data_IF_301286859887
#
_entry.id   IF_301286859887
#
_cell.length_a   1.000
_cell.length_b   1.000
_cell.length_c   1.000
_cell.angle_alpha   90.00
_cell.angle_beta   90.00
_cell.angle_gamma   90.00
#
_symmetry.space_group_name_H-M   'P 1'
#
loop_
_entity.id
_entity.type
_entity.pdbx_description
1 polymer ?
#
# COMPACT_ATOMS: atom_id res chain seq x y z
N UNK A 1 9.14 1.74 32.77
CA UNK A 1 8.33 3.00 33.01
C UNK A 1 8.33 3.73 31.80
N UNK A 2 9.47 3.98 30.97
CA UNK A 2 9.49 4.95 29.93
C UNK A 2 8.96 4.20 28.44
N UNK A 3 8.90 2.82 28.29
CA UNK A 3 8.38 2.20 27.49
C UNK A 3 6.62 2.50 27.63
N UNK A 4 5.97 2.29 28.50
CA UNK A 4 4.82 2.43 29.04
C UNK A 4 4.34 3.97 28.33
N UNK A 5 5.06 4.94 28.67
CA UNK A 5 4.98 6.26 28.43
C UNK A 5 4.66 6.74 26.76
N UNK A 6 5.89 6.40 26.44
CA UNK A 6 5.85 5.90 24.79
C UNK A 6 4.75 5.35 24.29
N UNK A 7 3.87 4.86 24.57
CA UNK A 7 2.54 3.36 23.70
C UNK A 7 1.28 4.75 24.25
N UNK A 8 1.47 5.21 25.25
CA UNK A 8 0.80 5.99 25.55
C UNK A 8 0.55 8.02 24.82
N UNK A 9 1.88 8.28 24.84
CA UNK A 9 1.94 9.65 24.21
C UNK A 9 1.80 9.02 22.36
N UNK A 10 2.19 7.92 21.81
CA UNK A 10 1.65 7.54 20.35
C UNK A 10 0.42 6.84 20.26
N UNK A 11 -0.01 6.75 21.21
CA UNK A 11 -1.74 6.91 20.88
C UNK A 11 -2.38 7.82 20.81
N UNK A 12 -2.45 8.75 22.07
CA UNK A 12 -2.70 10.24 22.34
C UNK A 12 -2.62 11.17 20.67
N UNK A 13 -0.88 10.58 20.28
CA UNK A 13 -1.06 11.64 19.06
C UNK A 13 -1.41 11.25 18.36
N UNK A 14 -1.71 9.97 17.82
CA UNK A 14 -2.31 9.16 16.77
C UNK A 14 -3.58 10.23 16.39
N UNK A 15 -4.32 9.75 17.93
CA UNK A 15 -5.94 10.23 18.03
C UNK A 15 -6.19 11.67 17.80
N UNK A 16 -4.94 12.29 18.52
CA UNK A 16 -4.95 13.86 17.95
C UNK A 16 -5.24 14.37 16.58
N UNK A 17 -3.83 13.87 15.46
CA UNK A 17 -3.80 13.70 14.41
C UNK A 17 -4.86 13.30 13.47
N UNK A 18 -5.97 11.71 14.19
CA UNK A 18 -6.57 11.90 13.58
C UNK A 18 -8.07 12.72 13.62
N UNK A 19 -7.99 13.16 13.98
CA UNK A 19 -9.53 14.32 14.71
C UNK A 19 -8.79 14.81 13.72
N UNK A 20 -7.87 16.01 13.59
CA UNK A 20 -7.15 16.96 12.72
C UNK A 20 -7.50 16.96 11.59
N UNK A 21 -7.26 15.46 11.02
CA UNK A 21 -7.37 15.29 9.86
C UNK A 21 -8.52 14.81 9.18
N UNK A 22 -9.94 14.65 9.96
CA UNK A 22 -11.34 14.50 9.54
C UNK A 22 -11.65 15.67 9.54
N UNK A 23 -11.30 16.50 10.65
CA UNK A 23 -11.92 17.61 10.70
C UNK A 23 -11.63 18.63 9.39
N UNK A 24 -10.15 18.58 8.67
CA UNK A 24 -10.41 19.13 7.41
C UNK A 24 -11.31 18.30 6.14
N UNK A 25 -11.38 16.99 6.68
CA UNK A 25 -11.51 16.43 5.46
C UNK A 25 -11.22 15.80 4.13
N UNK A 26 -11.88 15.26 3.50
CA UNK A 26 -11.17 14.76 1.70
C UNK A 26 -11.11 16.47 0.92
N UNK A 27 -10.12 16.20 0.09
CA UNK A 27 -10.04 17.10 -0.65
C UNK A 27 -10.79 16.36 -2.17
N UNK A 28 -11.58 17.22 -2.37
CA UNK A 28 -11.73 16.73 -4.31
C UNK A 28 -11.20 17.76 -4.95
N UNK A 29 -10.94 17.49 -6.28
CA UNK A 29 -10.07 18.42 -7.08
C UNK A 29 -10.34 17.72 -8.66
N UNK A 30 -10.31 18.89 -9.72
CA UNK A 30 -10.14 18.14 -10.81
C UNK A 30 -8.82 18.51 -11.21
N UNK A 31 -8.45 17.50 -12.21
CA UNK A 31 -7.31 17.25 -12.66
C UNK A 31 -7.22 16.64 -14.26
N UNK A 32 -7.13 17.57 -15.63
CA UNK A 32 -7.71 17.48 -16.99
C UNK A 32 -9.37 16.87 -16.78
N UNK A 33 -10.10 17.09 -16.67
CA UNK A 33 -11.30 17.33 -16.39
C UNK A 33 -12.03 15.95 -15.88
N UNK A 34 -10.74 14.87 -15.41
CA UNK A 34 -11.09 14.13 -13.70
C UNK A 34 -11.04 14.29 -12.75
N UNK A 35 -12.35 13.92 -11.96
CA UNK A 35 -12.21 14.20 -10.59
C UNK A 35 -11.45 13.21 -9.69
N UNK A 36 -10.48 14.06 -9.13
CA UNK A 36 -9.79 13.61 -8.31
C UNK A 36 -10.19 13.46 -6.42
N UNK A 37 -10.19 12.10 -6.00
CA UNK A 37 -10.53 12.53 -4.43
C UNK A 37 -9.56 12.11 -3.49
N UNK A 38 -8.84 13.04 -2.90
CA UNK A 38 -7.73 12.39 -1.25
C UNK A 38 -8.75 12.46 -0.23
N UNK A 39 -8.42 11.32 0.02
CA UNK A 39 -9.35 11.13 1.44
C UNK A 39 -8.49 11.23 2.69
N UNK A 40 -9.27 11.54 3.81
CA UNK A 40 -8.68 12.17 5.22
C UNK A 40 -7.07 12.00 5.75
N UNK A 41 -7.20 10.25 5.57
CA UNK A 41 -5.99 9.62 5.43
C UNK A 41 -4.35 10.97 5.02
N UNK A 42 -4.98 11.57 4.04
CA UNK A 42 -3.83 12.31 3.78
C UNK A 42 -3.10 12.79 4.66
N UNK A 43 -4.15 13.41 5.41
CA UNK A 43 -4.13 14.91 5.97
C UNK A 43 -3.17 14.36 7.44
N UNK A 44 -3.93 12.53 8.05
CA UNK A 44 -3.12 12.38 9.22
C UNK A 44 -1.48 11.92 8.87
N UNK A 45 -1.13 11.80 7.55
CA UNK A 45 0.55 11.16 6.79
C UNK A 45 1.05 12.55 7.11
N UNK A 46 0.33 13.51 6.51
CA UNK A 46 1.40 14.98 6.71
C UNK A 46 1.48 15.72 7.84
N UNK A 47 0.50 15.50 8.72
CA UNK A 47 0.61 15.86 10.08
C UNK A 47 1.79 15.26 11.05
N UNK A 48 1.21 13.63 10.43
CA UNK A 48 2.14 12.95 11.43
C UNK A 48 3.90 13.18 10.49
N UNK A 49 4.09 13.50 9.48
CA UNK A 49 5.42 13.52 9.04
C UNK A 49 5.87 15.07 9.54
N UNK A 50 5.12 15.91 9.48
CA UNK A 50 5.27 17.27 10.02
C UNK A 50 5.44 17.46 11.59
N UNK A 51 5.17 16.90 12.79
CA UNK A 51 5.16 16.74 13.73
C UNK A 51 6.41 15.74 14.31
N UNK A 52 6.81 14.92 13.47
CA UNK A 52 8.16 14.17 13.70
C UNK A 52 9.17 15.10 14.11
N UNK A 53 10.12 14.03 15.21
CA UNK A 53 11.35 14.40 15.65
C UNK A 53 12.48 15.40 14.20
N UNK A 54 11.99 14.82 13.52
CA UNK A 54 13.01 14.82 12.34
C UNK A 54 12.35 16.67 11.40
N UNK A 55 11.30 16.71 11.44
CA UNK A 55 11.25 18.05 10.92
C UNK A 55 10.74 19.45 12.09
N UNK A 56 9.35 19.30 12.32
CA UNK A 56 8.72 20.37 13.32
C UNK A 56 9.50 19.87 14.81
N UNK A 57 9.70 18.70 15.34
CA UNK A 57 9.87 18.48 16.33
C UNK A 57 11.92 19.11 16.37
N UNK A 58 11.92 19.26 15.57
CA UNK A 58 13.52 19.91 15.39
C UNK A 58 13.62 21.22 16.12
N UNK A 59 12.96 21.68 15.65
CA UNK A 59 12.40 23.63 16.01
C UNK A 59 11.58 23.19 17.47
N UNK A 60 10.78 22.78 17.96
CA UNK A 60 9.97 22.88 18.54
C UNK A 60 10.08 22.03 19.75
N UNK A 61 10.75 21.78 21.11
CA UNK A 61 11.48 21.02 21.96
C UNK A 61 10.28 20.29 22.35
N UNK A 62 9.09 20.96 22.92
CA UNK A 62 7.99 20.46 23.17
C UNK A 62 7.42 19.04 23.02
N UNK A 63 7.15 19.74 21.25
CA UNK A 63 7.34 18.64 20.21
C UNK A 63 7.75 17.32 20.35
N UNK A 64 9.09 17.15 19.92
CA UNK A 64 10.44 16.19 20.43
C UNK A 64 9.95 15.48 22.03
N UNK A 65 9.83 16.46 22.50
CA UNK A 65 9.32 15.89 24.01
C UNK A 65 8.27 14.87 23.89
N UNK A 66 7.06 15.08 23.29
CA UNK A 66 5.41 14.28 23.10
C UNK A 66 5.79 13.26 22.09
N UNK A 67 6.59 13.48 20.75
CA UNK A 67 6.82 12.64 19.97
C UNK A 67 8.29 12.52 19.81
N UNK A 68 9.17 11.75 20.67
CA UNK A 68 10.35 10.79 20.58
C UNK A 68 10.89 9.90 19.85
N UNK A 69 12.10 9.22 19.95
CA UNK A 69 12.51 7.73 19.22
C UNK A 69 11.49 7.13 20.07
N UNK A 70 11.43 6.72 21.69
CA UNK A 70 10.38 5.71 21.93
C UNK A 70 8.99 5.85 21.56
N UNK A 71 8.60 6.95 20.84
CA UNK A 71 7.06 6.84 20.35
C UNK A 71 6.96 6.40 18.94
N UNK A 72 8.13 6.52 18.06
CA UNK A 72 8.48 6.69 17.05
C UNK A 72 9.06 4.75 17.01
N UNK A 73 9.69 4.69 17.93
CA UNK A 73 10.12 2.60 17.55
C UNK A 73 9.35 1.78 18.44
N UNK A 74 7.76 2.44 19.08
CA UNK A 74 6.45 1.49 19.63
C UNK A 74 5.78 1.72 18.36
N UNK A 75 5.56 2.46 17.67
CA UNK A 75 4.58 3.01 16.48
C UNK A 75 4.54 1.33 15.55
N UNK A 76 5.75 1.16 15.10
CA UNK A 76 5.31 -0.24 14.43
C UNK A 76 4.49 -1.27 14.94
N UNK A 77 4.88 -1.27 16.21
CA UNK A 77 3.68 -2.27 17.04
C UNK A 77 3.04 -1.96 17.38
N UNK A 78 2.30 -0.89 17.51
CA UNK A 78 1.14 0.01 17.75
C UNK A 78 0.00 -0.19 15.92
N UNK A 79 0.98 -0.09 15.41
CA UNK A 79 0.64 -0.30 14.27
C UNK A 79 0.09 -1.87 13.58
N UNK A 80 0.92 -2.63 14.02
CA UNK A 80 0.65 -4.05 14.05
C UNK A 80 -0.93 -4.43 14.61
N UNK A 81 -0.48 -4.08 15.89
CA UNK A 81 -1.85 -4.10 16.82
C UNK A 81 -3.42 -3.93 16.31
N UNK A 82 -2.89 -2.54 15.74
CA UNK A 82 -4.28 -2.28 15.30
C UNK A 82 -4.76 -2.86 13.42
N UNK A 83 -4.31 -3.37 13.06
CA UNK A 83 -3.66 -4.05 12.22
C UNK A 83 -4.75 -5.76 12.32
N UNK A 84 -4.62 -5.98 13.68
CA UNK A 84 -5.19 -7.14 13.99
C UNK A 84 -6.61 -7.83 14.15
N UNK A 85 -7.50 -6.60 14.19
CA UNK A 85 -8.53 -6.61 13.50
C UNK A 85 -9.30 -7.00 12.36
N UNK A 86 -8.27 -5.95 11.42
CA UNK A 86 -8.60 -6.05 10.00
C UNK A 86 -8.18 -7.34 9.75
N UNK A 87 -6.74 -8.00 10.47
CA UNK A 87 -5.99 -9.51 9.92
C UNK A 87 -6.91 -10.67 10.26
N UNK A 88 -8.30 -10.24 11.02
CA UNK A 88 -8.99 -11.24 11.82
C UNK A 88 -10.72 -10.89 10.95
N UNK A 89 -10.92 -9.78 10.35
CA UNK A 89 -11.78 -9.69 9.14
C UNK A 89 -11.61 -10.64 8.10
N UNK A 90 -10.30 -10.05 7.87
CA UNK A 90 -10.01 -11.35 6.41
C UNK A 90 -9.71 -12.47 6.51
N UNK A 91 -9.45 -12.81 7.42
CA UNK A 91 -9.34 -14.42 7.79
C UNK A 91 -10.58 -15.07 7.97
N UNK A 92 -11.40 -14.35 8.96
CA UNK A 92 -12.83 -14.80 8.54
C UNK A 92 -13.73 -14.52 7.30
N UNK A 93 -13.76 -13.38 7.22
CA UNK A 93 -13.80 -13.53 5.12
C UNK A 93 -13.40 -14.39 4.33
N UNK A 94 -12.23 -14.72 4.40
CA UNK A 94 -11.44 -15.47 3.69
C UNK A 94 -11.86 -16.76 4.26
N UNK A 95 -11.60 -17.92 5.21
CA UNK A 95 -11.87 -19.24 5.15
C UNK A 95 -13.14 -20.21 4.71
N UNK A 96 -14.44 -19.62 4.87
CA UNK A 96 -15.47 -20.19 4.09
C UNK A 96 -15.31 -20.03 2.56
N UNK A 97 -14.38 -19.18 1.78
CA UNK A 97 -14.36 -18.46 0.78
C UNK A 97 -13.23 -19.13 0.28
N UNK A 98 -12.40 -20.45 0.70
CA UNK A 98 -11.51 -21.09 -0.17
C UNK A 98 -11.96 -21.96 -1.27
N UNK A 99 -13.02 -22.34 -1.43
CA UNK A 99 -13.69 -23.27 -2.35
C UNK A 99 -14.42 -22.22 -3.36
N UNK A 100 -14.29 -21.21 -3.41
CA UNK A 100 -13.91 -19.86 -4.52
C UNK A 100 -12.66 -19.79 -5.27
N UNK A 101 -11.69 -19.65 -3.93
CA UNK A 101 -10.05 -19.71 -5.05
C UNK A 101 -10.24 -21.21 -5.72
N UNK A 102 -10.63 -22.39 -5.11
CA UNK A 102 -10.73 -23.88 -6.39
C UNK A 102 -11.59 -23.87 -7.26
N UNK A 103 -12.62 -23.27 -7.39
CA UNK A 103 -13.46 -22.90 -8.48
C UNK A 103 -13.50 -21.75 -9.49
N UNK A 104 -12.06 -20.65 -9.19
CA UNK A 104 -12.40 -19.39 -9.81
C UNK A 104 -11.61 -19.39 -10.95
N UNK A 105 -12.38 -19.01 -12.08
CA UNK A 105 -12.57 -18.78 -12.77
C UNK A 105 -11.47 -18.42 -13.81
N UNK A 106 -11.18 -18.11 -15.13
CA UNK A 106 -9.70 -17.98 -15.56
C UNK A 106 -9.16 -16.33 -15.15
N UNK A 107 -10.75 -15.73 -15.16
CA UNK A 107 -10.53 -14.27 -15.18
C UNK A 107 -9.96 -13.88 -13.90
N UNK A 108 -10.68 -14.48 -12.40
CA UNK A 108 -10.44 -14.47 -11.54
C UNK A 108 -8.42 -14.60 -11.20
N UNK A 109 -8.01 -16.03 -11.63
CA UNK A 109 -6.33 -16.17 -11.73
C UNK A 109 -5.61 -15.39 -12.76
N UNK A 110 -6.26 -14.54 -13.48
CA UNK A 110 -5.33 -13.65 -14.35
C UNK A 110 -5.88 -12.32 -13.96
N UNK A 111 -6.82 -12.25 -13.16
CA UNK A 111 -6.43 -10.61 -12.01
C UNK A 111 -5.27 -11.04 -10.75
N UNK A 112 -4.87 -11.78 -10.49
CA UNK A 112 -4.75 -12.38 -9.28
C UNK A 112 -2.93 -12.48 -9.78
N UNK A 113 -2.66 -13.28 -10.84
CA UNK A 113 -1.45 -13.03 -11.57
C UNK A 113 -1.44 -11.45 -12.20
N UNK A 114 -2.22 -10.34 -12.49
CA UNK A 114 -2.13 -9.34 -12.70
C UNK A 114 -1.22 -8.35 -11.35
N UNK A 115 -1.49 -8.75 -10.31
CA UNK A 115 -1.62 -8.36 -8.98
C UNK A 115 -0.02 -8.83 -8.79
N UNK A 116 0.42 -9.62 -8.86
CA UNK A 116 1.58 -10.72 -8.29
C UNK A 116 2.44 -9.96 -9.32
N UNK A 117 1.98 -10.14 -10.65
CA UNK A 117 3.17 -9.35 -12.08
C UNK A 117 3.84 -8.06 -11.87
N UNK A 118 3.19 -7.47 -11.12
CA UNK A 118 3.61 -5.84 -10.47
C UNK A 118 4.93 -5.89 -10.50
N UNK A 119 5.28 -7.13 -9.44
CA UNK A 119 7.14 -7.58 -8.80
C UNK A 119 7.87 -7.56 -10.58
N UNK A 120 7.41 -8.18 -11.41
CA UNK A 120 8.46 -8.03 -12.44
C UNK A 120 9.23 -7.12 -13.15
N UNK A 121 8.56 -5.62 -13.16
CA UNK A 121 8.98 -4.57 -12.94
C UNK A 121 9.40 -3.89 -11.80
N UNK A 122 8.85 -3.81 -10.68
CA UNK A 122 8.81 -3.15 -9.25
C UNK A 122 9.72 -3.83 -8.63
N UNK A 123 10.29 -4.82 -9.03
CA UNK A 123 11.14 -5.32 -7.68
C UNK A 123 12.55 -4.91 -8.61
N UNK A 124 12.84 -5.25 -10.03
CA UNK A 124 14.24 -4.86 -10.50
C UNK A 124 14.24 -3.14 -9.73
N UNK A 125 13.75 -2.71 -10.59
CA UNK A 125 13.64 -1.24 -10.45
C UNK A 125 13.75 -0.67 -8.76
N UNK A 126 13.39 -1.33 -7.68
CA UNK A 126 13.49 -0.87 -6.75
C UNK A 126 15.18 -1.74 -6.20
N UNK A 127 15.58 -2.73 -6.24
CA UNK A 127 16.61 -3.52 -5.86
C UNK A 127 17.70 -2.36 -6.98
N UNK A 128 17.45 -2.13 -8.09
CA UNK A 128 18.23 -1.06 -8.82
C UNK A 128 18.48 0.62 -7.68
N UNK A 129 17.52 0.81 -7.25
CA UNK A 129 17.13 2.05 -6.60
C UNK A 129 18.33 1.86 -5.08
N UNK A 130 18.72 0.90 -4.65
CA UNK A 130 19.74 0.51 -3.56
C UNK A 130 18.12 -0.11 -2.43
N UNK A 131 17.18 -0.18 -2.81
CA UNK A 131 16.15 -0.78 -1.68
C UNK A 131 16.70 -2.13 -0.77
N UNK A 132 17.48 -2.83 -1.86
CA UNK A 132 17.75 -4.29 -1.76
C UNK A 132 16.25 -5.22 -1.38
N UNK A 133 16.24 -5.94 0.40
CA UNK A 133 15.20 -6.48 0.41
C UNK A 133 13.78 -5.25 1.00
N UNK A 134 13.80 -4.60 0.64
CA UNK A 134 12.95 -3.45 1.16
C UNK A 134 12.08 -3.07 -0.10
N UNK A 135 12.78 -3.77 -0.95
CA UNK A 135 12.27 -3.59 -2.76
C UNK A 135 11.56 -4.52 -2.54
N UNK A 136 11.61 -5.94 -2.12
CA UNK A 136 10.80 -7.30 -1.99
C UNK A 136 9.80 -6.98 -0.95
N UNK A 137 9.57 -6.31 0.02
CA UNK A 137 8.81 -6.06 0.73
C UNK A 137 7.53 -5.12 0.60
N UNK A 138 8.51 -4.32 -0.58
CA UNK A 138 7.11 -3.65 -1.08
C UNK A 138 6.57 -3.56 -1.91
N UNK A 139 7.03 -4.67 -2.73
CA UNK A 139 6.61 -5.05 -4.43
C UNK A 139 6.02 -6.10 -4.40
N UNK A 140 6.60 -7.44 -3.47
CA UNK A 140 6.11 -8.59 -3.59
C UNK A 140 4.52 -8.95 -4.05
N UNK A 141 3.38 -7.56 -3.67
CA UNK A 141 1.54 -7.63 -3.64
C UNK A 141 1.69 -5.97 -3.90
N UNK A 142 0.61 -6.02 -5.09
CA UNK A 142 0.07 -4.81 -4.70
C UNK A 142 -1.00 -4.73 -4.01
N UNK A 143 -1.56 -5.17 -3.13
CA UNK A 143 -2.86 -5.58 -2.12
C UNK A 143 -1.97 -5.06 -1.08
N UNK A 144 -1.44 -3.51 -0.59
CA UNK A 144 -0.36 -3.44 0.68
C UNK A 144 -1.15 -3.58 2.22
N UNK A 145 -2.45 -3.68 2.31
CA UNK A 145 -3.08 -4.37 3.27
C UNK A 145 -3.09 -5.76 3.68
N UNK A 146 -3.00 -6.31 3.14
CA UNK A 146 -2.78 -7.75 2.87
C UNK A 146 -1.38 -8.28 3.34
N UNK A 147 -0.31 -7.42 2.39
CA UNK A 147 1.14 -7.57 2.20
C UNK A 147 1.65 -7.01 3.74
N UNK A 148 0.98 -6.01 4.23
CA UNK A 148 1.19 -5.84 5.49
C UNK A 148 0.93 -6.91 6.83
N UNK A 149 -0.10 -7.38 6.60
CA UNK A 149 -0.36 -8.36 7.33
C UNK A 149 0.68 -9.81 7.21
N UNK A 150 1.19 -9.93 6.28
CA UNK A 150 1.46 -10.86 5.65
C UNK A 150 3.45 -10.68 6.15
N UNK A 151 3.91 -9.82 5.69
CA UNK A 151 4.99 -9.09 6.11
C UNK A 151 5.60 -9.08 7.37
N UNK A 152 4.72 -8.62 8.27
CA UNK A 152 4.14 -8.16 9.43
C UNK A 152 4.34 -9.15 10.67
N UNK A 153 3.79 -10.75 10.14
CA UNK A 153 3.95 -11.74 10.70
C UNK A 153 4.80 -12.82 10.29
N UNK A 154 5.31 -12.81 9.21
CA UNK A 154 6.33 -13.32 8.54
C UNK A 154 8.04 -13.15 8.72
N UNK A 155 7.93 -11.35 8.86
CA UNK A 155 9.82 -10.70 8.73
C UNK A 155 9.41 -10.17 9.65
N UNK A 156 8.07 -9.12 10.54
CA UNK A 156 7.88 -8.45 11.66
C UNK A 156 8.59 -6.96 10.77
N UNK A 157 7.67 -5.58 11.24
CA UNK A 157 7.17 -4.27 10.13
C UNK A 157 8.60 -3.93 10.39
N UNK A 158 10.02 -4.48 11.35
CA UNK A 158 10.90 -3.46 11.71
C UNK A 158 12.12 -3.90 10.83
N UNK A 159 11.62 -4.78 10.06
CA UNK A 159 12.52 -6.06 9.12
C UNK A 159 12.49 -5.34 7.85
N UNK A 160 13.62 -5.17 7.03
CA UNK A 160 13.94 -4.36 5.62
C UNK A 160 12.97 -4.53 5.08
N UNK A 161 12.32 -5.81 5.08
CA UNK A 161 10.66 -6.03 4.15
C UNK A 161 9.52 -5.22 4.60
N UNK A 162 9.58 -5.28 6.11
CA UNK A 162 8.52 -4.86 6.69
C UNK A 162 8.44 -3.35 6.43
N UNK A 163 10.31 -2.44 6.85
CA UNK A 163 9.83 -1.14 5.88
C UNK A 163 9.52 -1.14 4.71
N UNK A 164 10.15 -1.81 3.68
CA UNK A 164 9.43 -1.46 1.92
C UNK A 164 7.83 -1.74 2.28
N UNK A 165 7.42 -2.65 2.65
CA UNK A 165 5.87 -3.12 3.15
C UNK A 165 5.30 -1.52 3.70
N UNK A 166 5.89 -0.98 4.56
CA UNK A 166 5.04 -0.20 5.33
C UNK A 166 5.32 1.09 4.33
N UNK A 167 6.77 1.53 3.45
CA UNK A 167 6.70 2.41 2.43
C UNK A 167 5.84 2.23 1.27
N UNK A 168 5.25 1.58 0.88
CA UNK A 168 4.60 1.04 -0.12
C UNK A 168 3.26 1.54 0.22
N UNK A 169 2.95 1.05 1.75
CA UNK A 169 1.59 1.22 2.51
C UNK A 169 1.39 3.03 2.65
N UNK A 170 2.57 3.82 2.86
CA UNK A 170 2.13 5.08 3.13
C UNK A 170 2.16 5.87 1.47
N UNK A 171 3.29 5.84 0.43
CA UNK A 171 3.60 6.17 -0.46
C UNK A 171 2.38 5.98 -1.26
N UNK A 172 1.69 4.44 -1.57
CA UNK A 172 0.60 4.08 -1.79
C UNK A 172 -0.57 4.80 -2.04
N UNK A 173 -0.80 4.86 -0.69
CA UNK A 173 -2.07 5.81 -0.41
C UNK A 173 -1.84 7.27 -0.81
N UNK A 174 -1.11 7.91 -1.21
CA UNK A 174 -0.86 9.25 -1.20
C UNK A 174 -0.60 9.33 -2.98
N UNK A 175 0.04 8.39 -3.67
CA UNK A 175 0.32 8.45 -5.25
C UNK A 175 -0.42 7.75 -5.71
N UNK A 176 -0.53 6.46 -4.82
CA UNK A 176 -2.32 4.98 -5.49
C UNK A 176 -2.69 6.02 -6.12
N UNK A 177 -3.64 6.28 -4.82
CA UNK A 177 -5.51 7.26 -5.13
C UNK A 177 -5.10 7.56 -5.98
N UNK A 178 -3.94 9.01 -5.95
CA UNK A 178 -3.65 9.56 -7.43
C UNK A 178 -3.73 9.50 -9.03
N UNK A 179 -3.01 8.24 -8.58
CA UNK A 179 -2.93 7.71 -9.98
C UNK A 179 -3.41 6.52 -11.02
N UNK A 180 -4.08 5.86 -9.99
CA UNK A 180 -5.63 5.09 -10.00
C UNK A 180 -6.90 5.52 -10.25
N UNK A 181 -6.90 7.13 -9.88
CA UNK A 181 -8.06 8.04 -9.94
C UNK A 181 -8.09 8.39 -11.33
N UNK A 182 -6.80 8.86 -12.00
CA UNK A 182 -6.55 8.86 -13.79
C UNK A 182 -6.63 7.60 -14.46
N UNK A 183 -5.83 6.24 -13.92
CA UNK A 183 -5.82 5.46 -14.43
C UNK A 183 -6.74 5.16 -15.27
N UNK A 184 -8.20 4.86 -14.24
CA UNK A 184 -9.40 4.26 -14.47
C UNK A 184 -10.08 5.22 -15.83
N UNK A 185 -9.61 6.53 -15.62
CA UNK A 185 -10.58 7.21 -16.74
C UNK A 185 -9.93 6.99 -18.12
N UNK A 186 -8.53 6.99 -18.05
CA UNK A 186 -7.82 6.91 -19.37
C UNK A 186 -7.74 5.78 -20.09
N UNK A 187 -8.26 4.43 -18.93
CA UNK A 187 -8.24 3.33 -19.55
C UNK A 187 -9.82 3.11 -20.44
N UNK A 188 -10.67 3.75 -20.09
CA UNK A 188 -12.13 4.10 -20.74
C UNK A 188 -11.96 4.41 -22.60
N UNK A 189 -10.68 5.86 -22.55
CA UNK A 189 -10.25 6.07 -23.53
C UNK A 189 -9.48 5.42 -24.01
N UNK A 190 -8.58 4.42 -23.79
CA UNK A 190 -8.10 3.58 -24.64
C UNK A 190 -9.16 2.35 -25.10
N UNK A 191 -9.99 2.38 -24.78
CA UNK A 191 -11.17 1.56 -25.29
C UNK A 191 -11.51 -0.01 -24.67
N UNK A 192 -11.00 0.14 -23.10
CA UNK A 192 -11.38 -0.91 -22.34
C UNK A 192 -12.74 -0.96 -21.74
N UNK A 193 -13.31 -1.42 -21.12
CA UNK A 193 -14.92 -2.21 -21.08
C UNK A 193 -14.90 -1.13 -19.63
N UNK A 194 -15.78 -0.76 -19.63
CA UNK A 194 -15.76 0.03 -18.11
C UNK A 194 -16.04 -1.31 -16.87
N UNK A 195 -16.90 -2.25 -17.12
CA UNK A 195 -16.49 -3.47 -16.36
C UNK A 195 -15.42 -4.33 -15.81
N UNK A 196 -14.45 -3.98 -16.96
CA UNK A 196 -13.26 -4.97 -16.50
C UNK A 196 -12.31 -3.29 -15.89
N UNK A 197 -12.95 -2.07 -15.94
CA UNK A 197 -11.90 -1.00 -15.51
C UNK A 197 -12.09 -1.09 -13.62
N UNK A 198 -13.23 -1.69 -13.52
CA UNK A 198 -14.13 -1.37 -12.00
C UNK A 198 -13.72 -2.70 -11.66
N UNK A 199 -13.68 -4.00 -11.84
CA UNK A 199 -13.23 -5.32 -11.89
C UNK A 199 -11.11 -4.94 -11.34
N UNK A 200 -10.89 -3.96 -12.37
CA UNK A 200 -9.36 -3.73 -11.84
C UNK A 200 -9.35 -3.01 -10.63
N UNK A 201 -10.17 -1.49 -10.44
CA UNK A 201 -10.38 -0.91 -9.36
C UNK A 201 -10.40 -1.57 -8.20
N UNK A 202 -11.06 -2.64 -8.26
CA UNK A 202 -10.98 -3.82 -7.03
C UNK A 202 -9.38 -4.21 -6.36
N UNK A 203 -8.63 -3.77 -6.68
CA UNK A 203 -7.40 -4.27 -5.72
C UNK A 203 -7.08 -4.72 -4.83
N UNK A 204 -7.99 -4.55 -3.65
CA UNK A 204 -8.52 -4.89 -2.32
C UNK A 204 -7.41 -4.01 -1.23
N UNK A 205 -7.55 -2.61 -1.96
CA UNK A 205 -7.12 -1.65 -0.91
C UNK A 205 -7.79 -0.52 -1.02
N UNK A 206 -9.18 -0.26 0.09
CA UNK A 206 -10.24 0.66 0.04
C UNK A 206 -10.18 1.95 -0.10
N UNK A 207 -9.04 2.43 0.44
CA UNK A 207 -8.89 4.20 0.15
C UNK A 207 -8.49 3.98 -1.65
N UNK A 208 -7.60 3.33 -2.39
CA UNK A 208 -7.29 3.08 -3.85
C UNK A 208 -8.49 2.84 -4.62
N UNK A 209 -9.54 1.40 -4.32
CA UNK A 209 -10.23 1.31 -4.66
C UNK A 209 -11.49 2.56 -4.89
N UNK A 210 -11.67 2.84 -3.71
CA UNK A 210 -12.23 3.93 -4.10
C UNK A 210 -12.74 5.18 -4.33
N UNK A 211 -11.70 5.48 -4.61
CA UNK A 211 -10.75 6.83 -5.54
C UNK A 211 -10.74 6.40 -7.33
N UNK A 212 -10.33 5.34 -7.48
CA UNK A 212 -10.51 4.70 -8.99
C UNK A 212 -11.75 4.46 -9.38
N UNK A 213 -13.14 3.91 -8.38
CA UNK A 213 -14.37 3.47 -8.60
C UNK A 213 -15.40 4.67 -8.84
N UNK A 214 -14.74 6.12 -8.26
CA UNK A 214 -15.57 6.88 -7.79
C UNK A 214 -15.23 7.76 -9.28
N UNK A 215 -13.86 7.82 -9.72
CA UNK A 215 -13.69 8.44 -11.08
C UNK A 215 -13.86 7.90 -12.38
N UNK A 216 -13.98 6.43 -12.37
CA UNK A 216 -14.70 5.54 -13.28
C UNK A 216 -15.88 5.94 -13.38
N UNK A 217 -16.73 5.90 -12.17
CA UNK A 217 -18.24 6.36 -12.50
C UNK A 217 -18.41 7.88 -12.50
N UNK A 218 -17.82 8.77 -12.29
CA UNK A 218 -17.72 9.95 -12.98
C UNK A 218 -17.52 10.38 -14.73
N UNK A 219 -16.87 9.25 -14.98
CA UNK A 219 -16.28 8.88 -16.70
C UNK A 219 -17.79 8.52 -17.37
N UNK A 220 -18.48 7.41 -16.88
CA UNK A 220 -19.20 7.14 -17.38
C UNK A 220 -20.48 6.69 -16.28
N UNK A 221 -21.22 8.00 -16.28
CA UNK A 221 -22.14 7.80 -15.71
C UNK A 221 -23.27 7.09 -15.27
N UNK A 222 -23.78 6.56 -15.96
CA UNK A 222 -24.45 5.79 -17.32
C UNK A 222 -24.28 4.11 -16.43
N UNK A 223 -22.86 4.03 -16.13
CA UNK A 223 -23.01 3.17 -15.86
C UNK A 223 -22.57 2.40 -14.28
N UNK A 224 -22.84 3.49 -13.13
CA UNK A 224 -22.10 3.89 -12.11
C UNK A 224 -22.51 2.97 -11.02
N UNK A 225 -24.00 2.38 -10.69
CA UNK A 225 -24.19 1.30 -10.38
C UNK A 225 -23.49 -0.15 -10.27
N UNK A 226 -23.71 -0.78 -11.57
CA UNK A 226 -22.65 -1.79 -12.07
C UNK A 226 -20.91 -1.38 -11.45
N UNK A 227 -20.61 -0.64 -12.35
CA UNK A 227 -18.92 0.18 -11.55
C UNK A 227 -19.03 -0.30 -10.14
N UNK A 228 -20.12 0.35 -9.60
CA UNK A 228 -19.63 0.16 -8.06
C UNK A 228 -19.78 -1.19 -7.56
N UNK A 229 -20.75 -1.73 -8.37
CA UNK A 229 -20.83 -3.49 -7.63
C UNK A 229 -19.89 -4.60 -8.34
N UNK A 230 -19.20 -4.31 -8.80
CA UNK A 230 -17.65 -4.70 -9.94
C UNK A 230 -16.69 -4.71 -9.33
N UNK A 231 -16.75 -3.54 -8.45
CA UNK A 231 -15.11 -2.91 -8.38
C UNK A 231 -15.73 -3.38 -6.54
N UNK A 232 -16.72 -3.25 -6.21
CA UNK A 232 -16.76 -3.55 -4.43
C UNK A 232 -16.46 -5.43 -4.58
N UNK A 233 -17.20 -5.85 -5.63
CA UNK A 233 -17.28 -7.51 -5.56
C UNK A 233 -15.88 -8.01 -5.56
N UNK A 234 -15.13 -7.55 -6.94
CA UNK A 234 -13.41 -7.43 -6.88
C UNK A 234 -12.73 -7.17 -5.95
N UNK A 235 -12.86 -5.85 -4.81
CA UNK A 235 -12.49 -5.94 -3.88
C UNK A 235 -12.17 -6.59 -2.60
N UNK A 236 -13.57 -6.90 -1.89
CA UNK A 236 -13.67 -8.52 -1.46
C UNK A 236 -13.56 -9.53 -1.77
N UNK A 237 -13.41 -9.89 -3.02
CA UNK A 237 -12.93 -11.11 -3.92
C UNK A 237 -11.17 -10.82 -3.01
N UNK A 238 -10.85 -10.33 -3.89
CA UNK A 238 -9.18 -9.75 -3.99
C UNK A 238 -8.79 -9.58 -2.39
N UNK A 239 -9.38 -8.89 -1.47
CA UNK A 239 -9.18 -9.19 -0.29
C UNK A 239 -8.79 -10.62 0.44
N UNK A 240 -10.20 -11.78 0.09
CA UNK A 240 -9.60 -12.55 0.61
C UNK A 240 -9.01 -13.76 -0.43
N UNK A 241 -9.04 -13.50 -1.66
CA UNK A 241 -8.17 -14.36 -2.45
C UNK A 241 -6.57 -13.88 -2.51
N UNK A 242 -6.41 -12.68 -2.57
CA UNK A 242 -5.35 -12.32 -2.27
C UNK A 242 -4.46 -13.52 -1.19
N UNK A 243 -4.83 -12.56 0.31
CA UNK A 243 -4.30 -13.52 1.11
C UNK A 243 -3.86 -14.69 0.76
N UNK A 244 -4.05 -15.99 0.70
CA UNK A 244 -3.55 -17.52 -0.08
C UNK A 244 -2.74 -17.39 -0.93
N UNK A 245 -3.08 -16.21 -2.30
CA UNK A 245 -1.82 -16.15 -3.38
C UNK A 245 -0.67 -15.35 -2.72
N UNK A 246 -1.03 -14.47 -2.26
CA UNK A 246 0.33 -13.50 -1.15
C UNK A 246 1.29 -14.98 -0.78
N UNK A 247 0.55 -15.29 0.25
CA UNK A 247 1.31 -15.83 0.83
C UNK A 247 1.48 -17.33 0.35
N UNK A 248 1.44 -18.11 -0.43
CA UNK A 248 1.44 -19.27 -0.99
C UNK A 248 2.54 -18.93 -2.01
N UNK A 249 2.20 -18.34 -3.18
CA UNK A 249 2.53 -17.70 -4.46
C UNK A 249 3.51 -16.50 -4.81
N UNK A 250 2.75 -15.64 -4.49
CA UNK A 250 3.50 -14.21 -4.99
C UNK A 250 4.51 -13.76 -3.72
N UNK A 251 4.97 -14.25 -2.22
CA UNK A 251 6.03 -14.14 -1.70
C UNK A 251 6.87 -15.13 -2.02
N UNK A 252 6.72 -16.51 -1.98
CA UNK A 252 7.84 -17.32 -2.89
C UNK A 252 8.40 -17.01 -4.11
N UNK A 253 7.57 -16.65 -5.05
CA UNK A 253 7.98 -16.43 -6.37
C UNK A 253 8.70 -14.96 -5.91
N UNK A 254 8.65 -13.74 -5.47
CA UNK A 254 8.92 -12.80 -5.28
C UNK A 254 10.44 -13.14 -4.85
N UNK A 255 10.63 -14.04 -3.95
CA UNK A 255 11.80 -14.60 -3.23
C UNK A 255 12.45 -14.71 -3.60
N UNK A 256 12.04 -16.12 -4.80
CA UNK A 256 13.09 -16.70 -5.53
C UNK A 256 13.34 -15.71 -6.95
N UNK A 257 12.76 -14.89 -7.17
CA UNK A 257 13.05 -13.84 -8.35
C UNK A 257 13.96 -13.16 -7.63
N UNK A 258 14.06 -12.31 -6.52
CA UNK A 258 14.39 -11.18 -5.80
C UNK A 258 16.15 -12.18 -5.82
N UNK A 259 15.95 -13.23 -5.56
CA UNK A 259 17.61 -14.26 -5.54
C UNK A 259 18.36 -14.40 -6.92
N UNK A 260 17.66 -13.90 -7.75
CA UNK A 260 18.06 -14.19 -9.36
C UNK A 260 18.37 -12.89 -9.74
N UNK A 261 17.66 -11.55 -9.33
CA UNK A 261 18.00 -10.61 -9.91
C UNK A 261 18.52 -9.57 -9.53
N UNK A 262 18.40 -9.65 -7.70
CA UNK A 262 19.59 -8.83 -7.51
C UNK A 262 21.08 -8.83 -7.44
N UNK A 263 21.44 -10.04 -7.08
CA UNK A 263 23.07 -10.72 -7.21
C UNK A 263 23.12 -9.54 -8.88
N UNK A 264 22.65 -10.07 -10.03
CA UNK A 264 23.01 -9.18 -10.94
C UNK A 264 22.87 -7.68 -11.05
N UNK A 265 21.71 -7.29 -10.86
CA UNK A 265 21.86 -5.66 -10.41
C UNK A 265 22.82 -5.40 -10.05
N UNK A 266 23.13 -5.70 -8.32
CA UNK A 266 23.52 -5.05 -7.33
C UNK A 266 25.35 -5.01 -8.12
N UNK A 267 26.08 -6.09 -8.86
CA UNK A 267 27.28 -5.94 -9.12
C UNK A 267 27.29 -5.13 -10.49
N UNK A 268 26.01 -4.60 -11.38
CA UNK A 268 26.35 -3.49 -11.88
C UNK A 268 26.53 -1.88 -11.27
N UNK A 269 25.72 -1.81 -10.48
CA UNK A 269 25.86 -1.01 -9.03
C UNK A 269 27.24 -0.80 -8.70
N UNK A 270 27.82 -1.98 -7.61
CA UNK A 270 28.76 -1.68 -6.94
C UNK A 270 30.69 -1.55 -8.64
N UNK A 271 30.25 -1.81 -9.35
CA UNK A 271 30.95 -1.52 -11.09
C UNK A 271 30.66 0.07 -11.31
N UNK A 272 29.41 0.97 -11.11
CA UNK A 272 29.00 2.30 -11.41
C UNK A 272 29.87 2.47 -10.33
N UNK A 273 29.44 2.62 -8.87
CA UNK A 273 30.28 3.17 -7.89
C UNK A 273 31.91 3.44 -7.97
N UNK A 274 32.44 2.02 -7.60
CA UNK A 274 33.65 2.29 -8.37
C UNK A 274 34.36 3.17 -9.68
N UNK A 275 34.08 3.22 -10.03
CA UNK A 275 34.00 3.48 -11.87
C UNK A 275 34.02 5.41 -11.57
N UNK A 276 33.14 5.64 -10.95
CA UNK A 276 32.62 7.46 -10.03
C UNK A 276 33.80 7.29 -9.07
N UNK A 277 34.08 6.48 -8.50
CA UNK A 277 34.53 6.86 -6.93
C UNK A 277 36.50 7.05 -7.60
N UNK A 278 36.86 6.03 -8.41
CA UNK A 278 38.00 6.55 -9.72
C UNK A 278 38.15 7.63 -10.34
N UNK A 279 37.18 8.59 -10.46
CA UNK A 279 36.83 9.22 -11.51
C UNK A 279 37.08 10.88 -10.35
N UNK A 280 36.88 11.03 -8.99
CA UNK A 280 37.01 12.25 -7.86
C UNK A 280 38.30 11.62 -7.53
#
# INVERSE_FOLDING_TARGET
MKEKAGIRNAIIAAFIITILAELIGPISFKVMGINVTLLSILWAIFIGMAVSPHLLGRVIPALKKFIGDNEINVSPYLLSLTLYPLGIMFGINAGPKVGILLQAGPALLLQEFGHMGTMLIALPVGVALGLGRSALGGTFSLCRDTALGIIGDKYGLNSPEGIGTLGTYISGSIFGTLLFSFLAPVGVLLGFHPYALAMASGMGSGSMMGAATASLMNTVPQMSEQILAYSATSGLITAVTGIYIELFLSLPVANYYYSKVAPVIERFRGRKTARTSNKL
#
